data_IF_304324107780
#
_entry.id   IF_304324107780
#
_cell.length_a   1.000
_cell.length_b   1.000
_cell.length_c   1.000
_cell.angle_alpha   90.00
_cell.angle_beta   90.00
_cell.angle_gamma   90.00
#
_symmetry.space_group_name_H-M   'P 1'
#
loop_
_entity.id
_entity.type
_entity.pdbx_description
1 polymer ?
#
# COMPACT_ATOMS: atom_id res chain seq x y z
N UNK A 1 -10.29 -11.26 -2.49
CA UNK A 1 -9.65 -11.28 -3.68
C UNK A 1 -8.37 -10.52 -2.69
N UNK A 2 -7.43 -11.24 -2.57
CA UNK A 2 -5.90 -10.53 -1.83
C UNK A 2 -5.48 -9.14 -2.46
N UNK A 3 -4.79 -8.46 -1.21
CA UNK A 3 -4.19 -6.84 -1.81
C UNK A 3 -3.15 -7.27 -2.88
N UNK A 4 -1.79 -7.99 -2.31
CA UNK A 4 -1.12 -8.23 -3.61
C UNK A 4 -1.16 -8.63 -4.99
N UNK A 5 -2.57 -9.52 -5.09
CA UNK A 5 -3.37 -9.80 -6.26
C UNK A 5 -3.93 -8.00 -7.21
N UNK A 6 -4.47 -7.67 -6.15
CA UNK A 6 -5.28 -6.52 -6.62
C UNK A 6 -4.29 -5.80 -7.23
N UNK A 7 -3.39 -5.28 -6.33
CA UNK A 7 -1.90 -4.58 -6.77
C UNK A 7 -1.20 -4.86 -8.12
N UNK A 8 -0.94 -6.21 -8.43
CA UNK A 8 -0.24 -6.67 -9.60
C UNK A 8 -1.24 -6.39 -10.56
N UNK A 9 -2.40 -6.87 -10.44
CA UNK A 9 -3.33 -6.49 -11.61
C UNK A 9 -3.69 -5.62 -12.33
N UNK A 10 -3.93 -4.30 -11.39
CA UNK A 10 -3.75 -2.97 -11.59
C UNK A 10 -2.59 -2.09 -11.53
N UNK A 11 -1.15 -2.74 -11.82
CA UNK A 11 -0.11 -2.17 -11.74
C UNK A 11 0.38 -1.16 -11.00
N UNK A 12 -0.45 -1.15 -9.74
CA UNK A 12 -0.11 -0.08 -9.03
C UNK A 12 1.00 0.25 -7.80
N UNK A 13 1.69 0.74 -7.90
CA UNK A 13 3.15 0.70 -7.18
C UNK A 13 2.86 1.23 -5.91
N UNK A 14 1.43 1.94 -5.09
CA UNK A 14 1.38 2.30 -3.81
C UNK A 14 -0.34 1.65 -3.16
N UNK A 15 0.18 1.09 -2.18
CA UNK A 15 -1.06 1.09 -1.25
C UNK A 15 -1.09 2.13 -0.10
N UNK A 16 -2.72 2.36 0.30
CA UNK A 16 -3.01 2.65 1.50
C UNK A 16 -3.95 2.25 2.66
N UNK A 17 -3.24 1.78 3.59
CA UNK A 17 -4.06 1.39 4.50
C UNK A 17 -4.61 2.40 5.58
N UNK A 18 -5.73 2.36 6.19
CA UNK A 18 -6.36 3.02 7.21
C UNK A 18 -6.83 2.60 8.39
N UNK A 19 -5.68 2.41 9.33
CA UNK A 19 -5.69 1.53 10.77
C UNK A 19 -5.53 2.38 12.18
N UNK A 20 -5.69 2.06 13.03
CA UNK A 20 -5.42 2.50 13.86
C UNK A 20 -3.70 2.56 14.97
N UNK A 21 -2.81 2.32 14.06
CA UNK A 21 -1.15 2.23 13.93
C UNK A 21 -0.74 3.16 13.85
N UNK A 22 0.70 3.17 14.23
CA UNK A 22 1.39 4.56 14.10
C UNK A 22 1.65 4.76 12.44
N UNK A 23 1.73 5.83 11.58
CA UNK A 23 2.34 5.79 10.42
C UNK A 23 3.51 5.00 9.77
N UNK A 24 3.25 4.52 9.17
CA UNK A 24 4.17 3.58 8.04
C UNK A 24 4.48 3.44 6.91
N UNK A 25 5.45 3.63 6.64
CA UNK A 25 6.14 3.03 4.92
C UNK A 25 6.77 2.09 5.18
N UNK A 26 6.33 0.82 4.07
CA UNK A 26 6.98 -0.43 4.00
C UNK A 26 7.29 -0.67 2.55
N UNK A 27 8.80 -1.10 1.94
CA UNK A 27 8.57 -1.92 1.05
C UNK A 27 8.14 -3.14 0.89
N UNK A 28 7.53 -3.69 0.44
CA UNK A 28 6.76 -5.08 0.26
C UNK A 28 7.28 -5.32 -1.26
N UNK A 29 8.01 -6.29 -0.80
CA UNK A 29 8.25 -7.48 -2.35
C UNK A 29 7.84 -9.11 -1.44
N UNK A 30 7.05 -9.34 -2.70
CA UNK A 30 6.18 -10.87 -2.67
C UNK A 30 6.61 -11.51 -3.80
N UNK A 31 6.31 -12.51 -3.54
CA UNK A 31 6.54 -13.66 -4.68
C UNK A 31 4.27 -14.06 -5.04
N UNK A 32 4.23 -13.76 -6.40
CA UNK A 32 3.05 -14.01 -6.45
C UNK A 32 2.81 -15.52 -6.74
N UNK A 33 1.46 -15.94 -7.06
CA UNK A 33 1.29 -17.67 -7.08
C UNK A 33 2.38 -18.35 -8.42
N UNK A 34 2.53 -17.74 -8.93
CA UNK A 34 3.44 -17.80 -10.87
C UNK A 34 4.98 -18.13 -10.12
N UNK A 35 4.66 -17.41 -9.08
CA UNK A 35 6.51 -16.89 -8.77
C UNK A 35 7.14 -15.37 -9.09
N UNK A 36 6.44 -14.85 -10.11
CA UNK A 36 7.04 -13.47 -10.69
C UNK A 36 6.91 -12.57 -9.17
N UNK A 37 7.95 -11.79 -9.29
CA UNK A 37 7.67 -11.09 -8.14
C UNK A 37 7.16 -9.29 -8.08
N UNK A 38 6.00 -9.14 -7.44
CA UNK A 38 5.41 -7.97 -6.84
C UNK A 38 6.35 -7.29 -6.20
N UNK A 39 6.71 -6.03 -6.39
CA UNK A 39 7.07 -4.93 -5.47
C UNK A 39 6.20 -3.89 -5.63
N UNK A 40 5.52 -2.98 -4.36
CA UNK A 40 5.09 -2.05 -4.23
C UNK A 40 4.90 -2.01 -3.03
N UNK A 41 5.26 -0.11 -2.24
CA UNK A 41 5.01 0.56 -1.25
C UNK A 41 3.73 0.26 -0.29
N UNK A 42 3.40 0.04 1.17
CA UNK A 42 2.54 0.25 1.44
C UNK A 42 2.55 1.37 2.91
N UNK A 43 1.97 2.33 2.55
CA UNK A 43 1.62 3.12 3.87
C UNK A 43 0.49 3.16 4.70
N UNK A 44 0.75 2.89 5.41
CA UNK A 44 -0.47 2.54 6.71
C UNK A 44 -0.72 4.10 7.59
N UNK A 45 -1.75 4.55 7.44
CA UNK A 45 -1.99 5.70 8.08
C UNK A 45 -3.44 5.42 9.25
N UNK A 46 -2.89 6.14 10.23
CA UNK A 46 -4.16 6.29 11.29
C UNK A 46 -5.10 6.92 11.03
N UNK A 47 -6.29 6.59 11.07
CA UNK A 47 -7.62 7.20 10.77
C UNK A 47 -7.84 8.98 10.90
N UNK A 48 -7.40 9.82 11.52
CA UNK A 48 -6.98 10.90 12.12
C UNK A 48 -6.63 11.63 10.60
N UNK A 49 -5.10 11.30 10.54
CA UNK A 49 -4.63 11.78 9.35
C UNK A 49 -5.42 11.21 7.97
N UNK A 50 -6.83 10.72 7.66
CA UNK A 50 -7.59 10.64 6.22
C UNK A 50 -7.83 11.67 5.83
N UNK A 51 -8.29 13.11 6.44
CA UNK A 51 -8.35 14.15 6.34
C UNK A 51 -7.05 15.28 5.18
N UNK A 52 -5.98 14.51 5.63
CA UNK A 52 -4.68 14.82 5.51
C UNK A 52 -4.15 14.00 4.10
N UNK A 53 -4.84 13.03 3.60
CA UNK A 53 -4.63 11.86 2.04
C UNK A 53 -3.91 12.19 1.05
N UNK A 54 -4.48 13.77 0.66
CA UNK A 54 -3.99 14.23 -0.49
C UNK A 54 -2.70 15.14 -0.58
N UNK A 55 -2.22 15.57 1.05
CA UNK A 55 -1.18 16.31 1.50
C UNK A 55 -0.42 15.70 1.60
N UNK A 56 -0.38 14.57 2.03
CA UNK A 56 0.43 13.17 2.24
C UNK A 56 0.58 11.98 0.97
N UNK A 57 -0.04 12.26 0.20
CA UNK A 57 -0.29 11.29 -1.27
C UNK A 57 0.76 12.34 -2.42
N UNK A 58 0.35 13.50 -2.50
CA UNK A 58 1.04 14.36 -3.91
C UNK A 58 2.26 15.00 -3.57
N UNK A 59 2.50 15.40 -2.45
CA UNK A 59 3.77 15.85 -1.62
C UNK A 59 5.07 15.54 -2.30
#
# INVERSE_FOLDING_TARGET
KSLHVFMELKKLSLAVRVNADLPTKTDLILKNRVGSEISYQLMSIPFYLVGQLSRLLLS
#
